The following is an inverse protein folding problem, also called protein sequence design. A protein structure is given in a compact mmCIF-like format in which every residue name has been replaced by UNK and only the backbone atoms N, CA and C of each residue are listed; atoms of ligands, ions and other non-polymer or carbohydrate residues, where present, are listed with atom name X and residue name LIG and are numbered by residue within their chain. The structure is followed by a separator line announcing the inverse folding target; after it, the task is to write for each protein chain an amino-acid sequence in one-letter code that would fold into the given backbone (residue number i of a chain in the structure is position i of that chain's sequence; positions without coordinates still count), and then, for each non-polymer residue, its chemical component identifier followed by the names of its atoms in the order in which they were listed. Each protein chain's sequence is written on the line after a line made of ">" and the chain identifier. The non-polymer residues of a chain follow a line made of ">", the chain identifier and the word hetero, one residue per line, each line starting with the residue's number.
data_IF_029899626525
#
_entry.id   IF_029899626525
#
_cell.length_a   1.000
_cell.length_b   1.000
_cell.length_c   1.000
_cell.angle_alpha   90.00
_cell.angle_beta   90.00
_cell.angle_gamma   90.00
#
_symmetry.space_group_name_H-M   'P 1'
#
loop_
_entity.id
_entity.type
_entity.pdbx_description
1 polymer ?
2 non-polymer ?
3 non-polymer ?
4 water ?
#
# COMPACT_ATOMS: atom_id res chain seq x y z
N UNK A 6 -19.60 5.04 -5.08
CA UNK A 6 -18.47 4.39 -5.80
C UNK A 6 -19.03 3.47 -6.89
N UNK A 7 -18.30 3.31 -8.01
CA UNK A 7 -18.59 2.31 -9.07
C UNK A 7 -18.32 0.91 -8.53
N UNK A 8 -18.76 -0.12 -9.26
CA UNK A 8 -18.63 -1.54 -8.88
C UNK A 8 -17.14 -1.88 -8.71
N UNK A 9 -16.30 -1.43 -9.64
CA UNK A 9 -14.83 -1.69 -9.59
C UNK A 9 -14.23 -0.95 -8.38
N UNK A 10 -14.68 0.27 -8.08
CA UNK A 10 -14.17 1.02 -6.91
C UNK A 10 -14.67 0.38 -5.60
N UNK A 11 -15.85 -0.25 -5.60
CA UNK A 11 -16.33 -1.00 -4.41
C UNK A 11 -15.43 -2.22 -4.20
N UNK A 12 -15.05 -2.93 -5.27
CA UNK A 12 -14.07 -4.04 -5.19
C UNK A 12 -12.76 -3.51 -4.59
N UNK A 13 -12.28 -2.37 -5.09
CA UNK A 13 -11.05 -1.71 -4.58
C UNK A 13 -11.22 -1.39 -3.09
N UNK A 14 -12.36 -0.82 -2.71
CA UNK A 14 -12.61 -0.45 -1.29
C UNK A 14 -12.60 -1.72 -0.42
N UNK A 15 -13.18 -2.82 -0.91
CA UNK A 15 -13.18 -4.12 -0.20
C UNK A 15 -11.76 -4.61 0.04
N UNK A 16 -10.92 -4.55 -1.00
CA UNK A 16 -9.47 -4.91 -0.91
C UNK A 16 -8.82 -4.03 0.16
N UNK A 17 -9.02 -2.71 0.09
CA UNK A 17 -8.42 -1.75 1.05
C UNK A 17 -8.80 -2.15 2.48
N UNK A 18 -10.09 -2.40 2.73
CA UNK A 18 -10.57 -2.82 4.07
C UNK A 18 -9.84 -4.11 4.50
N UNK A 19 -9.68 -5.06 3.59
CA UNK A 19 -8.98 -6.33 3.91
C UNK A 19 -7.52 -6.03 4.28
N UNK A 20 -6.83 -5.19 3.50
CA UNK A 20 -5.40 -4.88 3.76
C UNK A 20 -5.25 -4.22 5.14
N UNK A 21 -6.28 -3.50 5.61
CA UNK A 21 -6.28 -2.79 6.92
C UNK A 21 -6.83 -3.68 8.04
N UNK A 22 -7.30 -4.89 7.74
CA UNK A 22 -8.02 -5.77 8.70
C UNK A 22 -7.03 -6.51 9.61
N UNK A 23 -7.50 -7.00 10.76
CA UNK A 23 -6.65 -7.71 11.76
C UNK A 23 -6.06 -8.97 11.12
N UNK A 24 -6.77 -9.56 10.16
CA UNK A 24 -6.34 -10.76 9.38
C UNK A 24 -4.88 -10.61 8.94
N UNK A 25 -4.48 -9.43 8.47
CA UNK A 25 -3.17 -9.20 7.81
C UNK A 25 -2.26 -8.28 8.64
N UNK A 26 -2.65 -7.94 9.87
CA UNK A 26 -1.96 -6.91 10.70
C UNK A 26 -0.50 -7.29 10.97
N UNK A 27 -0.17 -8.58 11.07
CA UNK A 27 1.20 -9.04 11.43
C UNK A 27 2.22 -8.54 10.40
N UNK A 28 1.83 -8.37 9.13
CA UNK A 28 2.74 -7.92 8.04
C UNK A 28 2.24 -6.62 7.38
N UNK A 29 1.02 -6.17 7.64
CA UNK A 29 0.47 -4.95 7.00
C UNK A 29 0.91 -3.69 7.76
N UNK A 30 1.27 -3.81 9.04
CA UNK A 30 1.39 -2.63 9.95
C UNK A 30 2.42 -1.62 9.45
N UNK A 31 3.55 -1.99 8.78
CA UNK A 31 4.49 -0.97 8.30
C UNK A 31 3.91 -0.02 7.24
N UNK A 32 2.77 -0.40 6.65
CA UNK A 32 2.13 0.30 5.50
C UNK A 32 0.88 1.07 5.93
N UNK A 33 0.56 1.07 7.23
CA UNK A 33 -0.67 1.71 7.78
C UNK A 33 -0.58 3.23 7.64
N UNK A 34 0.60 3.81 7.87
CA UNK A 34 0.79 5.28 7.97
C UNK A 34 2.00 5.70 7.15
N UNK A 35 2.12 6.99 6.77
CA UNK A 35 3.29 7.46 6.04
C UNK A 35 4.57 7.12 6.82
N UNK A 36 5.61 6.69 6.11
CA UNK A 36 6.96 6.46 6.70
C UNK A 36 7.38 7.77 7.36
N UNK A 37 7.63 7.74 8.67
CA UNK A 37 8.20 8.89 9.41
C UNK A 37 9.72 8.76 9.35
N UNK A 38 10.31 9.28 8.27
CA UNK A 38 11.74 9.14 7.94
C UNK A 38 12.60 9.61 9.12
N UNK A 39 12.32 10.81 9.62
CA UNK A 39 13.05 11.46 10.75
C UNK A 39 13.00 10.57 12.00
N UNK A 40 11.81 10.10 12.38
CA UNK A 40 11.59 9.23 13.56
C UNK A 40 12.42 7.94 13.44
N UNK A 41 12.53 7.39 12.23
CA UNK A 41 13.20 6.08 11.96
C UNK A 41 14.68 6.29 11.63
N UNK A 42 15.15 7.55 11.57
CA UNK A 42 16.55 7.90 11.27
C UNK A 42 16.89 7.71 9.80
N UNK A 43 15.89 7.70 8.92
CA UNK A 43 16.05 7.42 7.47
C UNK A 43 16.20 8.76 6.74
N UNK A 44 17.33 9.43 6.93
CA UNK A 44 17.54 10.84 6.48
C UNK A 44 17.75 10.91 4.96
N UNK A 45 17.82 9.76 4.28
CA UNK A 45 17.94 9.67 2.80
C UNK A 45 16.60 9.25 2.17
N UNK A 46 15.57 8.97 2.97
CA UNK A 46 14.30 8.37 2.46
C UNK A 46 13.69 9.24 1.37
N UNK A 47 13.54 10.54 1.63
CA UNK A 47 12.83 11.49 0.73
C UNK A 47 13.73 11.92 -0.44
N UNK A 48 15.01 11.57 -0.42
CA UNK A 48 15.94 11.75 -1.57
C UNK A 48 15.76 10.59 -2.55
N UNK A 49 15.43 9.41 -2.04
CA UNK A 49 15.33 8.15 -2.83
C UNK A 49 13.87 7.94 -3.26
N UNK A 50 12.91 8.23 -2.38
CA UNK A 50 11.45 8.04 -2.62
C UNK A 50 10.83 9.41 -2.91
N UNK A 51 10.52 9.68 -4.18
CA UNK A 51 9.98 10.98 -4.67
C UNK A 51 8.48 11.06 -4.38
N UNK A 52 7.78 9.92 -4.32
CA UNK A 52 6.31 9.86 -4.15
C UNK A 52 5.95 8.86 -3.05
N UNK A 53 6.05 9.27 -1.76
CA UNK A 53 5.65 8.39 -0.66
C UNK A 53 4.18 7.98 -0.81
N UNK A 54 3.86 6.77 -0.39
CA UNK A 54 2.46 6.28 -0.40
C UNK A 54 2.30 5.24 0.72
N UNK A 55 1.10 5.18 1.29
CA UNK A 55 0.77 4.30 2.43
C UNK A 55 -0.75 4.11 2.44
N UNK A 56 -1.24 3.14 3.21
CA UNK A 56 -2.67 2.75 3.17
C UNK A 56 -3.56 3.84 3.77
N UNK A 57 -3.09 4.65 4.73
CA UNK A 57 -3.91 5.76 5.29
C UNK A 57 -4.16 6.81 4.20
N UNK A 58 -3.17 7.07 3.34
CA UNK A 58 -3.29 8.02 2.21
C UNK A 58 -4.25 7.44 1.18
N UNK A 59 -4.13 6.14 0.86
CA UNK A 59 -5.06 5.46 -0.08
C UNK A 59 -6.48 5.56 0.49
N UNK A 60 -6.65 5.34 1.79
CA UNK A 60 -7.98 5.37 2.45
C UNK A 60 -8.58 6.78 2.33
N UNK A 61 -7.79 7.82 2.62
CA UNK A 61 -8.23 9.23 2.54
C UNK A 61 -8.66 9.55 1.10
N UNK A 62 -7.87 9.10 0.11
CA UNK A 62 -8.16 9.34 -1.32
C UNK A 62 -9.46 8.62 -1.70
N UNK A 63 -9.66 7.39 -1.23
CA UNK A 63 -10.91 6.62 -1.50
C UNK A 63 -12.10 7.35 -0.85
N UNK A 64 -11.96 7.79 0.41
CA UNK A 64 -13.03 8.50 1.17
C UNK A 64 -13.40 9.81 0.46
N UNK A 65 -12.41 10.50 -0.12
CA UNK A 65 -12.57 11.82 -0.79
C UNK A 65 -13.04 11.63 -2.24
N UNK A 66 -13.24 10.39 -2.69
CA UNK A 66 -13.64 10.05 -4.08
C UNK A 66 -12.58 10.60 -5.05
N UNK A 67 -11.31 10.55 -4.65
CA UNK A 67 -10.16 11.00 -5.47
C UNK A 67 -9.99 10.01 -6.64
N UNK A 68 -10.06 8.70 -6.37
CA UNK A 68 -9.84 7.66 -7.40
C UNK A 68 -11.05 7.62 -8.34
N UNK A 69 -10.80 7.76 -9.64
CA UNK A 69 -11.88 7.75 -10.66
C UNK A 69 -12.08 6.33 -11.19
N UNK A 70 -11.08 5.44 -11.04
CA UNK A 70 -11.17 4.04 -11.53
C UNK A 70 -10.24 3.14 -10.72
N UNK A 71 -10.37 1.82 -10.91
CA UNK A 71 -9.61 0.79 -10.18
C UNK A 71 -8.11 0.92 -10.49
N UNK A 72 -7.77 1.24 -11.74
CA UNK A 72 -6.38 1.38 -12.23
C UNK A 72 -5.65 2.44 -11.39
N UNK A 73 -6.30 3.57 -11.10
CA UNK A 73 -5.70 4.68 -10.33
C UNK A 73 -5.44 4.22 -8.89
N UNK A 74 -6.39 3.51 -8.30
CA UNK A 74 -6.27 2.92 -6.94
C UNK A 74 -5.08 1.95 -6.91
N UNK A 75 -5.02 1.01 -7.85
CA UNK A 75 -3.97 -0.03 -7.91
C UNK A 75 -2.60 0.63 -8.06
N UNK A 76 -2.50 1.71 -8.84
CA UNK A 76 -1.24 2.44 -9.07
C UNK A 76 -0.68 2.93 -7.72
N UNK A 77 -1.54 3.44 -6.83
CA UNK A 77 -1.09 3.95 -5.50
C UNK A 77 -0.68 2.77 -4.62
N UNK A 78 -1.45 1.68 -4.60
CA UNK A 78 -1.10 0.50 -3.77
C UNK A 78 0.25 -0.05 -4.25
N UNK A 79 0.45 -0.17 -5.56
CA UNK A 79 1.72 -0.72 -6.11
C UNK A 79 2.86 0.28 -5.88
N UNK A 80 2.59 1.59 -5.96
CA UNK A 80 3.61 2.63 -5.66
C UNK A 80 4.15 2.40 -4.24
N UNK A 81 3.25 2.17 -3.29
CA UNK A 81 3.61 1.92 -1.87
C UNK A 81 4.58 0.73 -1.79
N UNK A 82 4.28 -0.38 -2.47
CA UNK A 82 5.14 -1.59 -2.46
C UNK A 82 6.46 -1.27 -3.16
N UNK A 83 6.41 -0.60 -4.31
CA UNK A 83 7.61 -0.25 -5.13
C UNK A 83 8.57 0.60 -4.30
N UNK A 84 8.04 1.56 -3.54
CA UNK A 84 8.85 2.43 -2.65
C UNK A 84 9.63 1.53 -1.67
N UNK A 85 8.95 0.54 -1.10
CA UNK A 85 9.55 -0.40 -0.13
C UNK A 85 10.69 -1.19 -0.80
N UNK A 86 10.46 -1.70 -2.02
CA UNK A 86 11.44 -2.52 -2.78
C UNK A 86 12.61 -1.65 -3.27
N UNK A 87 12.37 -0.36 -3.52
CA UNK A 87 13.43 0.58 -3.97
C UNK A 87 14.35 0.95 -2.80
N UNK A 88 13.77 1.30 -1.65
CA UNK A 88 14.53 1.89 -0.52
C UNK A 88 15.31 0.81 0.25
N UNK A 89 14.72 -0.37 0.44
CA UNK A 89 15.20 -1.39 1.41
C UNK A 89 15.98 -2.50 0.71
N UNK A 90 17.03 -3.05 1.37
CA UNK A 90 17.69 -4.25 0.88
C UNK A 90 16.66 -5.38 0.80
N UNK A 91 16.74 -6.26 -0.22
CA UNK A 91 15.71 -7.28 -0.44
C UNK A 91 15.58 -8.33 0.67
N UNK A 92 16.53 -8.39 1.61
CA UNK A 92 16.56 -9.38 2.73
C UNK A 92 16.02 -8.75 4.02
N UNK A 93 15.61 -7.48 4.01
CA UNK A 93 15.04 -6.78 5.20
C UNK A 93 13.65 -7.35 5.50
N UNK A 94 13.29 -7.45 6.78
CA UNK A 94 11.96 -7.97 7.23
C UNK A 94 10.83 -7.17 6.57
N UNK A 95 10.97 -5.85 6.42
CA UNK A 95 9.89 -4.99 5.86
C UNK A 95 9.60 -5.42 4.41
N UNK A 96 10.61 -5.87 3.67
CA UNK A 96 10.44 -6.33 2.26
C UNK A 96 9.66 -7.65 2.24
N UNK A 97 9.98 -8.57 3.15
CA UNK A 97 9.24 -9.85 3.32
C UNK A 97 7.76 -9.54 3.59
N UNK A 98 7.50 -8.53 4.42
CA UNK A 98 6.13 -8.12 4.82
C UNK A 98 5.42 -7.47 3.63
N UNK A 99 6.12 -6.62 2.87
CA UNK A 99 5.61 -6.00 1.62
C UNK A 99 5.17 -7.09 0.63
N UNK A 100 6.03 -8.09 0.40
CA UNK A 100 5.77 -9.19 -0.57
C UNK A 100 4.50 -9.94 -0.16
N UNK A 101 4.36 -10.25 1.14
CA UNK A 101 3.19 -10.98 1.68
C UNK A 101 1.92 -10.14 1.49
N UNK A 102 1.96 -8.86 1.82
CA UNK A 102 0.76 -7.99 1.66
C UNK A 102 0.48 -7.79 0.16
N UNK A 103 1.51 -7.70 -0.68
CA UNK A 103 1.30 -7.51 -2.14
C UNK A 103 0.65 -8.77 -2.72
N UNK A 104 1.01 -9.96 -2.22
CA UNK A 104 0.39 -11.24 -2.64
C UNK A 104 -1.11 -11.18 -2.34
N UNK A 105 -1.50 -10.71 -1.15
CA UNK A 105 -2.93 -10.56 -0.76
C UNK A 105 -3.59 -9.62 -1.77
N UNK A 106 -2.95 -8.47 -2.02
CA UNK A 106 -3.47 -7.43 -2.93
C UNK A 106 -3.66 -8.00 -4.34
N UNK A 107 -2.60 -8.57 -4.93
CA UNK A 107 -2.59 -8.95 -6.37
C UNK A 107 -3.63 -10.05 -6.62
N UNK A 108 -3.74 -11.04 -5.74
CA UNK A 108 -4.67 -12.17 -5.96
C UNK A 108 -6.11 -11.68 -5.88
N UNK A 109 -6.44 -10.77 -4.96
CA UNK A 109 -7.83 -10.27 -4.86
C UNK A 109 -8.10 -9.24 -5.96
N UNK A 110 -7.13 -8.37 -6.28
CA UNK A 110 -7.29 -7.37 -7.36
C UNK A 110 -7.61 -8.09 -8.68
N UNK A 111 -7.00 -9.26 -8.90
CA UNK A 111 -7.17 -10.07 -10.13
C UNK A 111 -8.63 -10.55 -10.26
N UNK A 112 -9.38 -10.61 -9.15
CA UNK A 112 -10.81 -11.02 -9.14
C UNK A 112 -11.72 -9.81 -9.37
N UNK A 113 -11.20 -8.73 -9.96
CA UNK A 113 -11.95 -7.50 -10.34
C UNK A 113 -13.18 -7.91 -11.15
N UNK A 114 -14.40 -7.44 -10.80
CA UNK A 114 -15.58 -7.71 -11.62
C UNK A 114 -15.48 -6.97 -12.96
N UNK A 115 -15.86 -7.64 -14.05
CA UNK A 115 -15.83 -7.09 -15.44
C UNK A 115 -17.18 -6.43 -15.74
X LIG B 1 10.15 0.47 7.67
X LIG B 1 12.93 0.75 7.50
X LIG B 1 12.31 0.40 8.70
X LIG B 1 10.93 0.27 8.75
X LIG B 1 10.23 -0.13 10.02
X LIG B 1 10.18 -1.64 10.13
X LIG B 1 9.16 -3.74 9.55
X LIG B 1 11.15 -2.33 10.84
X LIG B 1 16.51 0.87 6.25
X LIG B 1 18.19 -0.17 5.40
X LIG B 1 15.02 1.07 8.58
X LIG B 1 14.42 0.89 7.52
X LIG B 1 15.06 0.79 6.35
X LIG B 1 17.15 0.82 4.86
X LIG B 1 19.54 0.27 5.60
X LIG B 1 17.28 -0.41 6.61
X LIG B 1 12.13 0.96 6.38
X LIG B 1 10.75 0.81 6.51
X LIG B 1 9.86 1.00 5.31
X LIG B 1 10.34 1.13 4.18
X LIG B 1 8.56 1.02 5.57
X LIG B 1 7.56 1.00 4.51
X LIG B 1 11.13 -3.71 10.90
X LIG B 1 10.14 -4.42 10.25
X LIG B 1 9.18 -2.36 9.49
X LIG C 1 2.53 -10.92 -6.81
X LIG C 1 2.87 -10.13 -5.69
X LIG C 1 2.06 -12.27 -6.42
X LIG C 1 3.04 -13.01 -5.71
X LIG D 1 -4.19 12.41 -8.12
X LIG D 1 -4.76 11.92 -6.92
X LIG D 1 -4.76 13.71 -8.56
X LIG D 1 -6.15 13.81 -8.35
X LIG E 1 18.40 -1.07 -1.40
X LIG E 1 19.78 -0.81 -1.58
X LIG E 1 17.70 -1.42 -2.66
X LIG E 1 18.13 -2.64 -3.24
X LIG F 1 19.04 2.67 1.04
X LIG F 1 18.71 1.70 2.01
X LIG F 1 19.97 3.69 1.57
X LIG F 1 19.83 3.91 2.97
X LIG G 1 6.83 1.96 10.25
X LIG G 1 7.30 2.81 11.28
X LIG G 1 7.41 2.29 8.92
X LIG G 1 7.09 1.33 7.93
#
# INVERSE_FOLDING_TARGET
>A
GSMGKLSEQLKHCNGILKELLSKKHAAYAWPFYKPVDASALGLHDYHDIIKHPMDLSTVKRKMENRDYRDAQEFAADVRLMFSNCYKYNPPDHDVVAMARKLQDVFEFRYAKMPD
>B hetero
1 UMB N1 C4 C5 C6 C7 C8 C10 C13 C15 C17 O1 C14 N2 C18 O2 C16 C3 C2 C1 O N C C12 C11 C9
>C hetero
1 EDO C1 O1 C2 O2
>D hetero
1 EDO C1 O1 C2 O2
>E hetero
1 EDO C1 O1 C2 O2
>F hetero
1 EDO C1 O1 C2 O2
>G hetero
1 EDO C1 O1 C2 O2
#
